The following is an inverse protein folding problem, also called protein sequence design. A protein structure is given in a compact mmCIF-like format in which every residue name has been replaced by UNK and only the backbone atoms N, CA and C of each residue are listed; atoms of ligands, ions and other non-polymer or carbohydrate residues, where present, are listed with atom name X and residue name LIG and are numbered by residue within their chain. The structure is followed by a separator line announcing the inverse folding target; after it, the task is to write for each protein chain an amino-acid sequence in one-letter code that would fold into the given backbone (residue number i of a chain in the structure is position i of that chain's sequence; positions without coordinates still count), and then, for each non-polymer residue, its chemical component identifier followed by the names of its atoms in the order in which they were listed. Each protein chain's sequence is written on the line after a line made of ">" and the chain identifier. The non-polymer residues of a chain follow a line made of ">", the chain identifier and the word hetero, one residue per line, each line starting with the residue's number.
data_IF_015881374085
#
_entry.id   IF_015881374085
#
_cell.length_a   1.000
_cell.length_b   1.000
_cell.length_c   1.000
_cell.angle_alpha   90.00
_cell.angle_beta   90.00
_cell.angle_gamma   90.00
#
_symmetry.space_group_name_H-M   'P 1'
#
loop_
_entity.id
_entity.type
_entity.pdbx_description
1 polymer ?
#
# COMPACT_ATOMS: atom_id res chain seq x y z
N UNK A 1 -18.65 0.78 10.50
CA UNK A 1 -17.66 1.17 9.48
C UNK A 1 -17.01 -0.39 10.01
N UNK A 2 -16.82 -1.29 8.98
CA UNK A 2 -15.77 -2.40 9.12
C UNK A 2 -14.03 -1.63 8.31
N UNK A 3 -13.19 -1.45 9.05
CA UNK A 3 -11.85 -1.26 8.88
C UNK A 3 -11.43 -2.92 8.22
N UNK A 4 -11.02 -3.39 7.14
CA UNK A 4 -10.40 -3.77 6.43
C UNK A 4 -8.97 -3.78 6.31
N UNK A 5 -7.90 -4.63 7.07
CA UNK A 5 -6.25 -4.68 6.93
C UNK A 5 -6.21 -4.79 5.60
N UNK A 6 -5.10 -4.17 5.18
CA UNK A 6 -4.66 -3.97 3.56
C UNK A 6 -3.32 -4.58 3.86
N UNK A 7 -2.29 -4.35 4.53
CA UNK A 7 -0.87 -4.97 4.67
C UNK A 7 -0.60 -4.57 6.12
N UNK A 8 0.14 -5.01 6.53
CA UNK A 8 1.65 -4.32 7.49
C UNK A 8 2.89 -4.10 6.40
N UNK A 9 3.33 -2.93 6.67
CA UNK A 9 4.73 -2.78 6.21
C UNK A 9 5.92 -3.19 6.84
N UNK A 10 6.62 -3.50 5.91
CA UNK A 10 7.71 -4.43 5.93
C UNK A 10 8.75 -3.62 5.76
N UNK A 11 8.62 -2.66 4.60
CA UNK A 11 10.07 -1.62 3.62
C UNK A 11 8.98 -0.72 3.32
N UNK A 12 9.41 0.70 3.33
CA UNK A 12 8.89 2.02 2.88
C UNK A 12 10.26 2.52 2.06
N UNK A 13 9.90 3.26 0.84
CA UNK A 13 10.59 4.02 0.22
C UNK A 13 10.22 5.53 -0.03
N UNK A 14 10.71 6.43 0.37
CA UNK A 14 10.24 7.41 0.35
C UNK A 14 10.32 7.81 -1.57
N UNK A 15 9.81 8.17 -1.97
CA UNK A 15 9.82 8.86 -3.54
C UNK A 15 9.57 10.04 -3.70
N UNK A 16 10.33 10.59 -3.57
CA UNK A 16 10.42 12.52 -3.58
C UNK A 16 9.72 13.07 -4.74
N UNK A 17 8.53 13.74 -4.51
CA UNK A 17 7.23 14.13 -5.51
C UNK A 17 6.18 13.71 -6.24
N UNK A 18 6.67 11.97 -5.27
CA UNK A 18 5.34 11.16 -5.28
C UNK A 18 4.51 10.82 -4.12
N UNK A 19 5.75 10.67 -2.88
CA UNK A 19 4.91 10.08 -2.06
C UNK A 19 5.79 8.84 -1.41
N UNK A 20 4.80 7.90 -0.39
CA UNK A 20 5.99 7.03 -0.30
C UNK A 20 5.09 5.42 -0.50
N UNK A 21 6.32 4.25 -0.85
CA UNK A 21 5.74 3.62 -1.53
C UNK A 21 5.92 2.44 -0.67
N UNK A 22 5.15 1.79 -0.47
CA UNK A 22 5.11 0.36 1.16
C UNK A 22 5.07 -0.77 0.77
N UNK A 23 5.43 -1.90 1.17
CA UNK A 23 5.23 -2.88 0.60
C UNK A 23 5.22 -4.02 2.47
N UNK A 24 4.22 -4.84 1.97
CA UNK A 24 4.46 -5.98 2.62
C UNK A 24 5.98 -7.18 2.58
N UNK A 25 5.77 -8.00 3.38
CA UNK A 25 7.08 -8.77 3.57
C UNK A 25 7.16 -10.25 1.96
N UNK A 26 8.14 -9.76 1.39
CA UNK A 26 8.31 -11.12 0.63
C UNK A 26 7.56 -12.35 0.86
N UNK A 27 6.47 -12.90 -0.51
CA UNK A 27 5.83 -14.07 -0.01
C UNK A 27 4.71 -14.13 1.02
N UNK A 28 4.40 -12.79 1.90
CA UNK A 28 3.50 -12.68 2.38
C UNK A 28 2.53 -11.66 1.38
N UNK A 29 1.83 -12.48 1.06
CA UNK A 29 0.49 -12.24 0.19
C UNK A 29 -0.25 -11.13 0.78
N UNK A 30 0.05 -9.78 0.37
CA UNK A 30 -1.30 -8.63 0.30
C UNK A 30 -2.56 -8.98 -0.25
N UNK A 31 -3.13 -10.32 -0.01
CA UNK A 31 -4.00 -10.59 -0.78
C UNK A 31 -5.30 -9.77 -0.50
N UNK A 32 -5.64 -9.03 0.25
CA UNK A 32 -6.42 -7.66 0.23
C UNK A 32 -6.41 -6.83 -1.09
N UNK A 33 -5.05 -6.70 -1.23
CA UNK A 33 -4.90 -5.47 -2.38
C UNK A 33 -5.25 -6.17 -3.81
N UNK A 34 -4.99 -7.46 -4.06
CA UNK A 34 -5.32 -7.99 -5.43
C UNK A 34 -6.96 -7.93 -5.94
N UNK A 35 -7.58 -7.42 -4.97
CA UNK A 35 -9.39 -7.19 -5.15
C UNK A 35 -9.35 -6.19 -5.83
N UNK A 36 -8.28 -5.07 -5.88
CA UNK A 36 -8.30 -3.72 -6.69
C UNK A 36 -7.93 -3.75 -7.75
N UNK A 37 -8.14 -2.99 -8.98
CA UNK A 37 -7.43 -2.54 -10.43
C UNK A 37 -6.15 -1.66 -9.68
N UNK A 38 -4.82 -1.73 -10.87
CA UNK A 38 -4.13 -1.26 -10.64
C UNK A 38 -4.24 0.39 -10.71
N UNK A 39 -3.55 1.65 -9.65
CA UNK A 39 -3.70 2.75 -9.65
C UNK A 39 -4.92 3.36 -9.27
N UNK A 40 -5.91 2.11 -8.47
CA UNK A 40 -7.15 3.04 -7.69
C UNK A 40 -6.61 3.53 -6.31
N UNK A 41 -7.33 4.33 -6.38
CA UNK A 41 -7.13 5.41 -4.97
C UNK A 41 -7.79 4.71 -4.31
N UNK A 42 -7.18 4.72 -2.75
CA UNK A 42 -7.72 4.05 -1.76
C UNK A 42 -7.74 5.14 -0.48
N UNK A 43 -8.89 5.39 0.15
CA UNK A 43 -8.84 5.81 1.65
C UNK A 43 -8.11 5.44 2.59
N UNK A 44 -6.97 5.40 2.99
CA UNK A 44 -6.31 4.55 4.37
C UNK A 44 -6.36 5.21 5.72
N UNK A 45 -5.99 4.53 6.37
CA UNK A 45 -5.37 4.71 7.81
C UNK A 45 -4.41 4.12 8.54
N UNK A 46 -3.28 4.82 8.62
CA UNK A 46 -2.23 4.14 8.98
C UNK A 46 -2.21 3.87 10.18
N UNK A 47 -2.04 2.86 10.62
CA UNK A 47 -2.05 2.60 12.36
C UNK A 47 -0.08 2.07 12.51
N UNK A 48 0.25 2.75 13.98
CA UNK A 48 1.74 2.85 13.94
C UNK A 48 1.68 1.70 15.44
N UNK A 49 2.73 1.25 15.76
CA UNK A 49 3.15 0.63 17.16
C UNK A 49 2.60 1.08 18.45
N UNK A 50 2.46 2.57 18.45
CA UNK A 50 2.32 3.25 20.25
C UNK A 50 0.18 3.46 19.70
N UNK A 51 -0.58 2.72 18.31
CA UNK A 51 -1.24 3.18 18.38
C UNK A 51 -1.65 4.40 17.90
N UNK A 52 -1.05 5.31 17.70
CA UNK A 52 -1.22 6.31 16.58
C UNK A 52 -2.02 6.20 15.35
N UNK A 53 -2.69 6.56 14.90
CA UNK A 53 -3.45 6.83 13.53
C UNK A 53 -3.65 7.86 12.77
N UNK A 54 -2.80 7.76 10.81
CA UNK A 54 -3.12 8.94 10.55
C UNK A 54 -3.41 8.43 9.31
N UNK A 55 -4.44 9.11 8.61
CA UNK A 55 -5.42 8.92 7.78
C UNK A 55 -4.68 9.60 6.08
N UNK A 56 -4.66 8.78 5.01
CA UNK A 56 -4.23 9.47 4.06
C UNK A 56 -4.96 8.68 2.27
N UNK A 57 -4.65 8.99 1.80
CA UNK A 57 -5.35 7.76 0.28
C UNK A 57 -4.02 7.31 -0.32
N UNK A 58 -4.03 6.06 -0.82
CA UNK A 58 -3.02 5.28 -1.49
C UNK A 58 -3.24 4.83 -2.49
N UNK A 59 -2.33 5.27 -3.52
CA UNK A 59 -2.92 4.02 -4.97
C UNK A 59 -2.37 3.04 -5.00
N UNK A 60 -2.88 1.65 -5.50
CA UNK A 60 -2.57 0.11 -5.70
C UNK A 60 -1.62 0.41 -6.83
N UNK A 61 -0.17 -0.66 -6.30
CA UNK A 61 0.66 -0.23 -7.57
C UNK A 61 1.49 -1.98 -7.17
N UNK A 62 1.90 -1.68 -8.32
CA UNK A 62 2.76 -3.08 -8.57
C UNK A 62 4.19 -3.10 -8.51
N UNK A 63 4.50 -4.12 -7.94
CA UNK A 63 6.40 -4.03 -7.89
C UNK A 63 6.55 -5.12 -8.43
N UNK A 64 7.75 -5.08 -8.78
CA UNK A 64 9.08 -6.38 -8.96
C UNK A 64 10.26 -6.18 -7.63
N UNK A 65 10.40 -8.14 -6.93
CA UNK A 65 11.15 -8.11 -6.21
C UNK A 65 12.19 -8.63 -7.85
N UNK A 66 13.77 -7.92 -7.62
CA UNK A 66 14.56 -8.72 -7.59
C UNK A 66 14.67 -9.86 -7.02
N UNK A 67 14.75 -11.08 -8.08
CA UNK A 67 14.94 -12.68 -7.33
C UNK A 67 16.52 -13.12 -7.28
N UNK A 68 17.18 -13.47 -6.48
CA UNK A 68 18.90 -14.02 -6.11
C UNK A 68 18.82 -15.00 -7.45
N UNK A 69 17.98 -16.03 -7.52
CA UNK A 69 18.20 -17.08 -8.08
C UNK A 69 17.52 -16.90 -9.58
N UNK A 70 17.41 -15.83 -10.87
CA UNK A 70 17.60 -15.97 -12.24
C UNK A 70 15.72 -16.13 -12.35
N UNK A 71 15.04 -16.67 -11.64
CA UNK A 71 13.94 -17.12 -11.90
C UNK A 71 12.85 -15.92 -11.76
N UNK A 72 12.37 -15.63 -12.82
CA UNK A 72 11.18 -14.35 -12.62
C UNK A 72 10.23 -14.27 -11.31
N UNK A 73 10.17 -13.51 -10.02
CA UNK A 73 9.39 -13.64 -9.36
C UNK A 73 8.31 -13.08 -10.01
N UNK A 74 7.05 -13.38 -9.90
CA UNK A 74 5.48 -12.84 -9.91
C UNK A 74 5.53 -11.58 -9.37
N UNK A 75 5.18 -10.40 -10.21
CA UNK A 75 5.18 -8.87 -9.12
C UNK A 75 4.14 -9.15 -8.22
N UNK A 76 4.51 -8.28 -6.92
CA UNK A 76 3.25 -8.12 -6.00
C UNK A 76 3.17 -6.53 -5.41
N UNK A 77 1.28 -7.09 -5.27
CA UNK A 77 0.89 -5.59 -5.23
C UNK A 77 1.40 -4.84 -4.00
N UNK A 78 1.60 -3.58 -3.91
CA UNK A 78 2.04 -2.82 -3.22
C UNK A 78 1.23 -1.45 -2.86
N UNK A 79 1.12 -0.18 -2.38
CA UNK A 79 0.54 0.78 -1.89
C UNK A 79 1.63 1.77 -2.55
N UNK A 80 1.55 3.07 -2.87
CA UNK A 80 2.00 4.34 -3.00
C UNK A 80 1.29 5.08 -1.69
N UNK A 81 1.81 5.65 -0.73
CA UNK A 81 0.49 6.87 0.03
C UNK A 81 1.31 7.73 -0.47
N UNK A 82 0.20 8.84 -1.01
CA UNK A 82 0.28 10.28 -1.18
C UNK A 82 0.38 10.99 0.01
N UNK A 83 1.68 11.34 0.67
CA UNK A 83 2.00 11.68 1.60
C UNK A 83 2.67 13.19 1.16
N UNK A 84 2.21 14.24 1.77
CA UNK A 84 2.73 15.45 1.24
C UNK A 84 4.67 15.87 2.08
N UNK A 85 4.55 15.48 3.01
CA UNK A 85 5.82 15.55 3.69
C UNK A 85 6.65 13.86 3.32
N UNK A 86 7.62 13.67 3.61
CA UNK A 86 8.67 12.70 3.97
C UNK A 86 8.49 12.06 5.25
N UNK A 87 6.96 11.35 5.24
CA UNK A 87 7.44 10.86 6.54
C UNK A 87 7.56 9.69 7.00
N UNK A 88 8.52 9.29 7.27
CA UNK A 88 9.20 7.78 7.92
C UNK A 88 8.34 7.12 8.33
N UNK A 89 7.88 5.54 7.81
CA UNK A 89 7.11 4.39 8.28
C UNK A 89 8.11 3.45 8.75
N UNK A 90 7.72 3.04 10.08
CA UNK A 90 8.80 2.22 10.69
C UNK A 90 8.03 1.10 10.36
N UNK A 91 8.75 -0.17 10.06
CA UNK A 91 8.35 -1.57 10.07
C UNK A 91 7.32 -1.73 11.15
N UNK A 92 6.17 -2.90 11.00
CA UNK A 92 5.10 -3.34 11.50
C UNK A 92 3.78 -2.07 11.33
N UNK A 93 4.16 -1.31 10.80
CA UNK A 93 2.78 -0.09 10.24
C UNK A 93 1.84 -0.76 9.90
N UNK A 94 0.52 -0.54 10.44
CA UNK A 94 -0.75 -1.49 9.42
C UNK A 94 -1.13 -0.65 8.91
N UNK A 95 -1.81 -0.75 7.47
CA UNK A 95 -2.71 -0.13 6.74
C UNK A 95 -3.62 -0.52 6.61
N UNK A 96 -5.12 0.01 6.58
CA UNK A 96 -6.22 0.14 6.92
C UNK A 96 -7.10 0.68 5.64
N UNK A 97 -7.86 -0.06 5.00
CA UNK A 97 -9.35 0.60 4.30
C UNK A 97 -9.99 1.50 5.04
N UNK A 98 -10.33 2.29 5.20
CA UNK A 98 -11.41 3.29 5.75
C UNK A 98 -12.89 3.60 5.45
N UNK A 99 -12.63 3.31 3.43
CA UNK A 99 -13.71 3.77 2.71
C UNK A 99 -13.68 3.08 1.58
N UNK A 100 -14.68 2.20 0.98
CA UNK A 100 -14.59 1.13 -0.44
C UNK A 100 -14.47 2.58 -1.40
N UNK A 101 -13.57 2.29 -2.17
CA UNK A 101 -13.38 3.36 -3.23
C UNK A 101 -14.98 3.31 -3.87
N UNK A 102 -14.92 4.18 -4.72
CA UNK A 102 -16.24 4.33 -5.76
C UNK A 102 -15.93 3.68 -6.59
N UNK A 103 -16.72 2.69 -7.65
CA UNK A 103 -16.44 1.86 -8.60
C UNK A 103 -15.90 3.27 -9.75
N UNK A 104 -14.60 3.04 -10.45
CA UNK A 104 -14.10 3.55 -11.48
C UNK A 104 -15.51 4.20 -12.06
N UNK A 105 -15.28 5.22 -12.62
CA UNK A 105 -16.55 6.05 -13.30
C UNK A 105 -16.16 4.73 -15.02
N UNK A 106 -16.81 4.99 -15.92
CA UNK A 106 -16.93 4.07 -16.57
C UNK A 106 -16.57 4.89 -17.77
N UNK A 107 -15.92 5.81 -18.13
CA UNK A 107 -15.86 6.93 -19.25
C UNK A 107 -16.05 6.42 -20.32
N UNK A 108 -17.02 5.95 -20.59
CA UNK A 108 -17.60 6.22 -22.29
C UNK A 108 -17.20 7.12 -22.96
#
# INVERSE_FOLDING_TARGET
>A
MNLEKLLTIDSSFVLTGLGVLVRSPAGLAAEPLRRFTLYTTLAVKLVFADGQGYSTTASVEEIARPSSDDQPTPPEPALLLHLTDSLELPPGTEVWLTQEPAPAADWL
#
